data_IF_171715634218
#
_entry.id   IF_171715634218
#
_cell.length_a   1.000
_cell.length_b   1.000
_cell.length_c   1.000
_cell.angle_alpha   90.00
_cell.angle_beta   90.00
_cell.angle_gamma   90.00
#
_symmetry.space_group_name_H-M   'P 1'
#
loop_
_entity.id
_entity.type
_entity.pdbx_description
1 polymer ?
#
# COMPACT_ATOMS: atom_id res chain seq x y z
N UNK A 1 3.66 17.22 -14.94
CA UNK A 1 2.60 15.45 -14.66
C UNK A 1 2.46 14.88 -15.71
N UNK A 2 3.60 13.70 -15.88
CA UNK A 2 3.06 12.90 -17.26
C UNK A 2 1.24 12.21 -16.78
N UNK A 3 0.23 12.07 -17.64
CA UNK A 3 -1.16 11.50 -17.31
C UNK A 3 -0.98 10.33 -17.08
N UNK A 4 -1.62 9.79 -16.22
CA UNK A 4 -1.24 8.53 -15.74
C UNK A 4 -2.05 7.86 -17.33
N UNK A 5 -2.11 6.56 -17.22
CA UNK A 5 -2.80 5.19 -18.21
C UNK A 5 -3.92 4.57 -17.68
N UNK A 6 -4.86 4.64 -18.03
CA UNK A 6 -6.27 3.95 -17.69
C UNK A 6 -5.45 2.60 -16.86
N UNK A 7 -5.05 2.10 -17.12
CA UNK A 7 -4.19 0.70 -16.62
C UNK A 7 -3.69 0.67 -15.22
N UNK A 8 -2.74 2.01 -15.29
CA UNK A 8 -2.36 2.49 -14.16
C UNK A 8 -3.27 3.36 -13.11
N UNK A 9 -4.22 3.49 -13.46
CA UNK A 9 -5.43 4.36 -12.95
C UNK A 9 -6.07 3.21 -12.18
N UNK A 10 -6.40 2.22 -13.02
CA UNK A 10 -7.16 0.74 -12.64
C UNK A 10 -6.84 0.26 -11.30
N UNK A 11 -5.38 0.17 -11.49
CA UNK A 11 -4.33 -1.07 -10.46
C UNK A 11 -4.69 0.16 -9.39
N UNK A 12 -4.32 1.11 -9.30
CA UNK A 12 -4.34 2.58 -7.90
C UNK A 12 -5.93 2.49 -7.43
N UNK A 13 -6.88 2.09 -8.41
CA UNK A 13 -8.34 2.18 -7.82
C UNK A 13 -8.25 1.19 -7.09
N UNK A 14 -7.91 -0.24 -7.77
CA UNK A 14 -8.49 -1.39 -7.52
C UNK A 14 -7.15 -1.81 -5.76
N UNK A 15 -6.02 -1.09 -5.60
CA UNK A 15 -5.71 -1.17 -4.21
C UNK A 15 -6.26 -0.53 -3.29
N UNK A 16 -6.91 0.62 -3.48
CA UNK A 16 -7.56 1.36 -2.53
C UNK A 16 -8.69 0.40 -1.85
N UNK A 17 -9.41 -0.12 -2.94
CA UNK A 17 -10.78 -1.27 -3.12
C UNK A 17 -10.39 -2.70 -2.46
N UNK A 18 -9.03 -2.62 -2.48
CA UNK A 18 -8.35 -4.24 -1.64
C UNK A 18 -8.44 -3.58 -0.02
N UNK A 19 -7.52 -2.68 -0.41
CA UNK A 19 -7.26 -1.91 1.43
C UNK A 19 -7.85 -1.87 2.16
N UNK A 20 -9.21 -1.13 1.57
CA UNK A 20 -10.51 -1.15 2.14
C UNK A 20 -10.99 -2.07 2.48
N UNK A 21 -11.12 -3.08 1.80
CA UNK A 21 -12.03 -4.04 2.10
C UNK A 21 -10.96 -5.75 3.36
N UNK A 22 -9.64 -5.26 3.22
CA UNK A 22 -8.81 -5.45 4.22
C UNK A 22 -9.08 -4.73 5.70
N UNK A 23 -9.42 -3.65 5.53
CA UNK A 23 -9.22 -3.09 6.72
C UNK A 23 -10.80 -3.24 7.63
N UNK A 24 -11.73 -3.28 6.82
CA UNK A 24 -13.25 -3.34 7.40
C UNK A 24 -13.40 -4.75 7.78
N UNK A 25 -12.60 -5.68 7.01
CA UNK A 25 -12.75 -7.38 7.32
C UNK A 25 -11.99 -7.27 8.87
N UNK A 26 -10.52 -7.01 8.95
CA UNK A 26 -10.03 -6.63 10.21
C UNK A 26 -10.91 -5.84 11.48
N UNK A 27 -11.66 -4.58 11.34
CA UNK A 27 -12.31 -4.30 12.26
C UNK A 27 -13.58 -5.07 12.36
N UNK A 28 -14.48 -5.90 11.52
CA UNK A 28 -15.19 -6.66 11.84
C UNK A 28 -14.99 -7.89 12.51
N UNK A 29 -13.59 -8.66 12.25
CA UNK A 29 -13.03 -9.76 12.70
C UNK A 29 -12.20 -8.98 14.30
N UNK A 30 -12.84 -8.07 15.14
CA UNK A 30 -12.46 -7.60 16.56
C UNK A 30 -10.85 -7.19 16.52
N UNK A 31 -11.15 -7.03 18.05
CA UNK A 31 -9.77 -5.91 18.42
C UNK A 31 -8.01 -7.42 18.05
N UNK A 32 -8.28 -8.68 17.97
CA UNK A 32 -7.12 -9.19 17.65
C UNK A 32 -6.78 -9.04 16.15
N UNK A 33 -7.94 -8.94 15.32
CA UNK A 33 -7.74 -8.89 14.02
C UNK A 33 -7.40 -7.71 13.26
N UNK A 34 -7.48 -6.71 14.19
CA UNK A 34 -6.94 -5.07 13.37
C UNK A 34 -6.04 -5.40 13.91
N UNK A 35 -5.49 -5.28 15.41
CA UNK A 35 -4.10 -5.62 15.84
C UNK A 35 -2.96 -6.32 14.90
N UNK A 36 -3.63 -8.06 14.26
CA UNK A 36 -2.99 -8.49 13.67
C UNK A 36 -2.72 -8.43 11.44
N UNK A 37 -3.49 -7.27 11.85
CA UNK A 37 -3.58 -6.44 10.56
C UNK A 37 -2.63 -5.33 10.44
N UNK A 38 -2.43 -4.13 11.75
CA UNK A 38 -1.87 -3.56 11.97
C UNK A 38 -0.43 -3.85 12.11
N UNK A 39 -0.16 -4.87 12.81
CA UNK A 39 1.52 -5.51 12.74
C UNK A 39 2.15 -5.86 11.20
N UNK A 40 1.16 -6.28 10.11
CA UNK A 40 1.43 -6.53 8.89
C UNK A 40 1.73 -5.55 7.74
N UNK A 41 1.08 -4.82 8.35
CA UNK A 41 1.11 -3.47 7.70
C UNK A 41 2.72 -2.61 7.77
N UNK A 42 2.88 -2.65 9.30
CA UNK A 42 4.34 -2.10 9.56
C UNK A 42 5.10 -3.07 9.21
N UNK A 43 4.97 -4.23 9.27
CA UNK A 43 6.29 -5.52 9.20
C UNK A 43 6.80 -5.35 7.72
N UNK A 44 5.71 -5.22 6.40
CA UNK A 44 5.61 -4.85 4.87
C UNK A 44 6.30 -3.83 4.89
N UNK A 45 5.99 -2.24 5.71
CA UNK A 45 6.74 -1.04 5.40
C UNK A 45 7.93 -1.20 6.03
N UNK A 46 8.39 -1.70 7.10
CA UNK A 46 9.74 -2.12 7.36
C UNK A 46 10.70 -3.13 6.62
N UNK A 47 10.11 -3.97 6.18
CA UNK A 47 11.05 -4.56 5.42
C UNK A 47 11.47 -4.14 3.68
N UNK A 48 10.83 -3.07 3.16
CA UNK A 48 10.63 -2.12 2.03
C UNK A 48 12.04 -1.26 2.43
N UNK A 49 11.82 -0.98 3.39
CA UNK A 49 13.45 0.24 3.51
C UNK A 49 14.38 -0.23 3.26
N UNK A 50 14.96 -1.42 3.40
CA UNK A 50 16.13 -2.28 3.31
C UNK A 50 16.11 -2.71 1.33
N UNK A 51 15.43 -2.38 0.87
CA UNK A 51 15.71 -3.28 -0.46
C UNK A 51 14.60 -2.16 -1.87
N UNK A 52 15.57 -1.05 -2.09
CA UNK A 52 15.60 -0.12 -3.40
C UNK A 52 16.66 -0.26 -4.17
N UNK A 53 16.82 -1.86 -4.76
CA UNK A 53 17.86 -2.64 -5.74
C UNK A 53 17.54 -1.31 -7.00
N UNK A 54 18.42 -1.07 -7.99
CA UNK A 54 17.77 -0.17 -8.65
C UNK A 54 18.00 -0.57 -9.97
N UNK A 55 17.00 -1.78 -10.98
CA UNK A 55 17.71 -2.21 -12.05
C UNK A 55 16.64 -3.08 -12.89
N UNK A 56 15.43 -2.63 -12.41
CA UNK A 56 14.15 -3.68 -13.41
C UNK A 56 13.28 -2.42 -14.04
N UNK A 57 13.07 -2.80 -15.55
CA UNK A 57 12.31 -1.99 -16.79
C UNK A 57 11.09 -2.93 -16.67
N UNK A 58 10.10 -2.50 -16.28
CA UNK A 58 8.67 -3.48 -16.50
C UNK A 58 8.10 -3.47 -17.88
N UNK A 59 7.69 -4.76 -18.53
CA UNK A 59 6.69 -4.58 -19.27
C UNK A 59 5.34 -4.35 -18.82
N UNK A 60 4.29 -4.49 -20.17
CA UNK A 60 2.86 -3.64 -19.90
C UNK A 60 2.32 -4.14 -18.66
N UNK A 61 2.17 -5.73 -18.02
CA UNK A 61 1.30 -6.33 -17.63
C UNK A 61 2.18 -6.26 -15.95
N UNK A 62 3.03 -5.97 -16.06
CA UNK A 62 3.67 -5.09 -14.62
C UNK A 62 3.24 -3.83 -14.48
N UNK A 63 2.77 -3.41 -15.64
CA UNK A 63 2.55 -1.58 -15.11
C UNK A 63 1.35 -1.75 -14.18
N UNK A 64 0.46 -2.32 -13.98
CA UNK A 64 -0.91 -2.77 -13.15
C UNK A 64 -0.43 -3.36 -11.84
N UNK A 65 0.40 -4.89 -11.45
CA UNK A 65 0.87 -4.80 -10.22
C UNK A 65 1.84 -3.80 -9.43
N UNK A 66 3.08 -3.23 -10.90
CA UNK A 66 3.49 -2.19 -10.16
C UNK A 66 3.30 -0.90 -9.92
N UNK A 67 1.80 -0.39 -10.94
CA UNK A 67 0.94 0.63 -9.94
C UNK A 67 0.36 0.72 -8.47
N UNK A 68 -0.63 -0.75 -8.23
CA UNK A 68 -1.17 -1.35 -7.17
C UNK A 68 0.12 -1.41 -5.82
N UNK A 69 0.99 -1.76 -6.14
CA UNK A 69 2.06 -2.63 -5.28
C UNK A 69 2.22 -0.63 -4.95
N UNK A 70 2.70 -0.15 -5.57
CA UNK A 70 3.52 1.13 -5.40
C UNK A 70 2.20 2.26 -4.79
N UNK A 71 0.80 2.08 -4.88
CA UNK A 71 -0.36 3.17 -4.54
C UNK A 71 0.16 2.63 -3.05
N UNK A 72 -0.18 1.43 -3.00
CA UNK A 72 -0.60 0.56 -1.10
C UNK A 72 1.12 1.28 -0.20
N UNK A 73 2.09 1.08 -1.36
CA UNK A 73 3.12 1.90 -0.90
C UNK A 73 3.34 3.10 0.12
N UNK A 74 2.43 4.19 -0.87
CA UNK A 74 2.34 5.37 -0.71
C UNK A 74 1.44 5.86 0.20
N UNK A 75 0.24 5.11 0.17
CA UNK A 75 -0.67 5.45 1.33
C UNK A 75 0.06 4.48 2.59
N UNK A 76 0.36 3.56 2.93
CA UNK A 76 1.15 3.46 4.00
C UNK A 76 2.55 4.19 4.72
N UNK A 77 2.85 5.02 3.56
CA UNK A 77 3.53 5.80 3.76
C UNK A 77 3.13 7.41 4.66
N UNK A 78 2.26 7.46 3.73
CA UNK A 78 1.30 8.62 4.33
C UNK A 78 1.01 8.27 5.67
N UNK A 79 0.29 7.48 5.58
CA UNK A 79 -0.69 6.79 7.09
C UNK A 79 0.42 7.17 8.37
N UNK A 80 1.63 6.84 7.99
CA UNK A 80 2.65 6.35 8.71
C UNK A 80 2.96 8.04 9.11
N UNK A 81 3.54 9.32 8.21
CA UNK A 81 3.49 10.17 8.30
C UNK A 81 2.61 11.15 9.29
N UNK A 82 1.02 10.73 9.28
CA UNK A 82 0.15 11.29 9.71
C UNK A 82 0.36 10.99 11.40
N UNK A 83 0.34 9.35 11.83
CA UNK A 83 0.56 8.92 12.99
C UNK A 83 1.94 9.46 13.72
N UNK A 84 2.77 9.80 13.11
CA UNK A 84 3.96 10.03 13.68
C UNK A 84 4.28 11.66 14.22
N UNK A 85 2.90 12.30 13.24
CA UNK A 85 3.15 13.61 13.34
C UNK A 85 2.20 13.67 14.51
N UNK A 86 0.64 13.03 14.68
CA UNK A 86 -0.09 13.17 16.19
C UNK A 86 0.58 13.10 17.04
N UNK A 87 1.51 11.75 17.55
CA UNK A 87 2.12 11.31 18.47
C UNK A 87 3.30 12.52 19.42
N UNK A 88 3.16 13.64 18.53
CA UNK A 88 4.37 14.94 19.07
C UNK A 88 3.80 16.01 20.03
#
# INVERSE_FOLDING_TARGET
MSALTPEELEGRLNAHRELMIELLAAMIGGEVTISSFLRRLRDDATFKDNEEDPGVMPEDTFAIENSAAREVRAILEAARARAEADDR
#
